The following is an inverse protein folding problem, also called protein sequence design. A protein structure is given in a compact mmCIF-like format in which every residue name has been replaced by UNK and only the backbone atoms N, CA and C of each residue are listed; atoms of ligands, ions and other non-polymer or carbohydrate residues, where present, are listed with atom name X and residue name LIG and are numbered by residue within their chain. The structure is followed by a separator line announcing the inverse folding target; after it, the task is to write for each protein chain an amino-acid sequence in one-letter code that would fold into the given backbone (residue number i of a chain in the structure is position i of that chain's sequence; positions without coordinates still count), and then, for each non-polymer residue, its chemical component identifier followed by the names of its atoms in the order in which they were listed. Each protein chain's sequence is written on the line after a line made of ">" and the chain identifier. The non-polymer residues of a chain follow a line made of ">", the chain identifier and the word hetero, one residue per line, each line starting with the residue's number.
data_IF_064667477985
#
_entry.id   IF_064667477985
#
_cell.length_a   1.000
_cell.length_b   1.000
_cell.length_c   1.000
_cell.angle_alpha   90.00
_cell.angle_beta   90.00
_cell.angle_gamma   90.00
#
_symmetry.space_group_name_H-M   'P 1'
#
loop_
_entity.id
_entity.type
_entity.pdbx_description
1 polymer ?
#
# COMPACT_ATOMS: atom_id res chain seq x y z
N UNK A 1 46.27 -17.61 4.36
CA UNK A 1 45.18 -17.45 3.68
C UNK A 1 44.29 -18.73 4.60
N UNK A 2 43.20 -18.76 5.58
CA UNK A 2 42.52 -19.70 5.70
C UNK A 2 41.56 -18.77 7.15
N UNK A 3 40.16 -18.64 6.51
CA UNK A 3 39.17 -17.47 7.35
C UNK A 3 37.94 -18.77 7.53
N UNK A 4 37.20 -18.94 8.56
CA UNK A 4 36.15 -19.97 9.02
C UNK A 4 35.33 -20.05 8.29
N UNK A 5 34.66 -21.51 8.39
CA UNK A 5 33.44 -22.07 8.02
C UNK A 5 32.59 -21.83 8.34
N UNK A 6 31.54 -20.46 8.63
CA UNK A 6 30.41 -20.12 8.76
C UNK A 6 29.72 -19.65 7.78
N UNK A 7 29.00 -20.21 7.28
CA UNK A 7 27.54 -20.02 6.60
C UNK A 7 27.28 -21.20 5.89
N UNK A 8 26.08 -21.55 6.20
CA UNK A 8 25.14 -22.22 6.13
C UNK A 8 23.74 -21.43 5.98
N UNK A 9 23.18 -20.46 5.38
CA UNK A 9 21.73 -20.39 4.64
C UNK A 9 20.48 -20.81 6.03
N UNK A 10 20.31 -19.66 6.63
CA UNK A 10 19.30 -19.47 7.49
C UNK A 10 18.11 -18.65 6.75
N UNK A 11 17.54 -18.22 5.88
CA UNK A 11 16.77 -17.77 4.99
C UNK A 11 15.67 -18.14 5.43
N UNK A 12 15.18 -19.34 6.15
CA UNK A 12 13.82 -20.13 6.46
C UNK A 12 13.02 -19.53 7.30
N UNK A 13 14.35 -19.34 8.67
CA UNK A 13 13.71 -18.78 10.06
C UNK A 13 13.07 -17.39 10.08
N UNK A 14 13.82 -16.63 9.01
CA UNK A 14 13.44 -15.28 8.72
C UNK A 14 12.02 -15.08 8.53
N UNK A 15 11.57 -16.10 7.55
CA UNK A 15 10.20 -16.07 6.54
C UNK A 15 9.07 -16.83 7.74
N UNK A 16 9.46 -17.65 8.55
CA UNK A 16 8.57 -18.38 9.89
C UNK A 16 7.97 -17.26 10.92
N UNK A 17 9.05 -16.43 11.01
CA UNK A 17 8.96 -15.58 12.35
C UNK A 17 8.05 -14.41 11.73
N UNK A 18 7.99 -14.36 10.30
CA UNK A 18 6.99 -13.50 9.57
C UNK A 18 5.35 -14.06 9.93
N UNK A 19 5.12 -15.05 9.26
CA UNK A 19 4.22 -15.63 9.40
C UNK A 19 3.50 -16.07 10.76
N UNK A 20 4.09 -15.96 11.86
CA UNK A 20 3.65 -16.29 13.29
C UNK A 20 2.98 -14.80 13.71
N UNK A 21 3.34 -14.28 13.53
CA UNK A 21 3.29 -12.32 13.96
C UNK A 21 2.11 -12.06 13.70
N UNK A 22 1.38 -12.54 12.29
CA UNK A 22 0.01 -12.05 11.64
C UNK A 22 -0.88 -13.47 12.05
N UNK A 23 -0.55 -14.60 12.52
CA UNK A 23 -1.41 -15.62 12.89
C UNK A 23 -2.07 -15.21 14.73
N UNK A 24 -1.65 -15.08 15.12
CA UNK A 24 -1.79 -14.64 16.28
C UNK A 24 -2.64 -13.55 16.99
N UNK A 25 -3.04 -12.59 15.68
CA UNK A 25 -3.67 -11.38 15.82
C UNK A 25 -5.25 -11.84 15.88
N UNK A 26 -5.45 -13.20 15.06
CA UNK A 26 -6.96 -13.13 14.32
C UNK A 26 -7.36 -14.46 15.08
N UNK A 27 -8.17 -14.58 16.08
CA UNK A 27 -9.25 -14.97 16.40
C UNK A 27 -10.52 -13.99 17.36
N UNK A 28 -9.66 -12.48 17.21
CA UNK A 28 -11.20 -11.88 18.15
C UNK A 28 -11.84 -10.86 17.07
N UNK A 29 -11.17 -10.18 15.73
CA UNK A 29 -11.84 -9.40 14.85
C UNK A 29 -13.16 -10.24 13.69
N UNK A 30 -13.48 -11.62 14.19
CA UNK A 30 -14.37 -12.27 13.30
C UNK A 30 -15.82 -12.18 14.18
N UNK A 31 -16.07 -10.82 14.47
CA UNK A 31 -17.63 -10.36 15.19
C UNK A 31 -18.52 -9.80 13.95
N UNK A 32 -19.28 -10.72 13.30
CA UNK A 32 -20.38 -9.97 12.27
C UNK A 32 -20.38 -8.50 12.05
N UNK A 33 -21.07 -7.90 13.92
CA UNK A 33 -21.52 -6.31 13.79
C UNK A 33 -20.23 -5.45 13.94
N UNK A 34 -19.08 -5.64 13.85
CA UNK A 34 -18.49 -4.42 13.77
C UNK A 34 -17.56 -3.95 12.42
N UNK A 35 -17.84 -4.96 11.55
CA UNK A 35 -17.60 -4.29 9.80
C UNK A 35 -18.79 -3.58 9.41
N UNK A 36 -19.70 -4.21 9.76
CA UNK A 36 -21.33 -3.12 9.27
C UNK A 36 -20.83 -1.76 9.89
N UNK A 37 -20.57 -1.12 10.76
CA UNK A 37 -20.45 0.19 11.23
C UNK A 37 -19.53 1.09 10.17
N UNK A 38 -18.69 0.16 9.76
CA UNK A 38 -17.71 0.67 8.47
C UNK A 38 -18.85 1.28 7.06
N UNK A 39 -20.48 0.58 7.03
CA UNK A 39 -20.82 0.95 6.15
C UNK A 39 -22.07 1.91 6.43
N UNK A 40 -22.03 2.44 7.51
CA UNK A 40 -23.11 3.28 8.55
C UNK A 40 -22.84 4.44 8.00
N UNK A 41 -23.65 4.75 7.10
CA UNK A 41 -24.36 6.21 6.55
C UNK A 41 -22.73 8.04 5.96
N UNK A 42 -21.78 6.90 6.23
CA UNK A 42 -20.67 8.17 6.28
C UNK A 42 -20.30 7.91 4.25
N UNK A 43 -21.29 8.31 3.66
CA UNK A 43 -21.16 8.76 2.53
C UNK A 43 -20.22 9.40 1.95
N UNK A 44 -18.90 9.57 1.40
CA UNK A 44 -17.33 10.15 1.88
C UNK A 44 -18.13 11.93 1.53
N UNK A 45 -19.00 12.11 2.51
CA UNK A 45 -18.79 13.86 1.93
C UNK A 45 -18.49 14.47 3.12
N UNK A 46 -18.16 13.89 4.19
CA UNK A 46 -17.87 14.28 5.68
C UNK A 46 -16.63 13.78 6.36
N UNK A 47 -16.09 12.72 5.94
CA UNK A 47 -14.74 11.89 6.33
C UNK A 47 -14.08 12.60 6.30
N UNK A 48 -12.73 13.23 7.10
CA UNK A 48 -11.91 13.99 6.82
C UNK A 48 -11.05 12.60 6.59
N UNK A 49 -10.30 13.04 4.93
CA UNK A 49 -9.18 12.45 4.65
C UNK A 49 -8.43 11.49 5.40
N UNK A 50 -7.51 11.84 6.64
CA UNK A 50 -6.83 11.23 7.67
C UNK A 50 -7.84 10.56 7.97
N UNK A 51 -8.98 10.44 8.90
CA UNK A 51 -9.79 9.27 9.02
C UNK A 51 -10.00 8.19 7.65
N UNK A 52 -10.73 8.32 6.88
CA UNK A 52 -10.97 7.69 5.75
C UNK A 52 -9.41 7.06 5.56
N UNK A 53 -8.24 6.79 5.20
CA UNK A 53 -7.20 6.53 4.66
C UNK A 53 -6.94 5.40 5.37
N UNK A 54 -7.33 5.40 6.77
CA UNK A 54 -6.88 4.54 8.19
C UNK A 54 -7.57 3.85 7.73
N UNK A 55 -9.18 3.63 7.72
CA UNK A 55 -9.75 2.99 7.58
C UNK A 55 -10.07 1.85 5.98
N UNK A 56 -9.53 2.23 5.03
CA UNK A 56 -9.21 2.33 3.92
C UNK A 56 -8.90 0.45 3.91
N UNK A 57 -7.72 0.22 4.29
CA UNK A 57 -7.50 -1.75 4.51
C UNK A 57 -8.21 -2.45 5.47
N UNK A 58 -9.40 -2.27 5.85
CA UNK A 58 -10.86 -2.74 6.81
C UNK A 58 -11.67 -2.67 5.85
N UNK A 59 -11.89 -1.49 5.09
CA UNK A 59 -12.54 -1.73 4.11
C UNK A 59 -12.14 -2.76 3.01
N UNK A 60 -11.16 -2.79 2.44
CA UNK A 60 -10.55 -3.79 1.47
C UNK A 60 -10.31 -5.00 1.47
N UNK A 61 -10.68 -5.17 3.24
CA UNK A 61 -10.67 -6.40 3.82
C UNK A 61 -12.14 -6.94 3.85
N UNK A 62 -13.17 -6.20 3.81
CA UNK A 62 -14.60 -6.48 4.06
C UNK A 62 -15.30 -6.77 2.45
N UNK A 63 -15.14 -5.55 1.46
CA UNK A 63 -15.62 -5.25 0.77
C UNK A 63 -14.85 -5.15 -1.09
N UNK A 64 -13.74 -5.81 -0.80
CA UNK A 64 -12.45 -6.17 -1.52
C UNK A 64 -11.76 -4.85 -2.21
N UNK A 65 -10.61 -5.09 -2.66
CA UNK A 65 -9.95 -4.21 -2.90
C UNK A 65 -10.39 -3.55 -4.13
N UNK A 66 -10.70 -3.80 -5.26
CA UNK A 66 -11.80 -2.96 -6.25
C UNK A 66 -12.37 -2.24 -5.97
N UNK A 67 -13.52 -2.58 -4.59
CA UNK A 67 -15.03 -1.45 -4.44
C UNK A 67 -14.21 -0.64 -3.40
N UNK A 68 -13.10 -0.78 -2.80
CA UNK A 68 -12.26 0.15 -1.65
C UNK A 68 -11.65 1.02 -2.83
N UNK A 69 -10.78 0.62 -4.08
CA UNK A 69 -10.21 1.62 -4.65
C UNK A 69 -11.25 2.80 -5.32
N UNK A 70 -12.82 2.06 -6.13
CA UNK A 70 -13.64 3.00 -6.65
C UNK A 70 -14.05 3.92 -5.68
N UNK A 71 -14.49 3.67 -4.42
CA UNK A 71 -14.66 4.38 -2.91
C UNK A 71 -14.08 5.78 -2.99
N UNK A 72 -13.01 5.29 -2.71
CA UNK A 72 -12.28 6.06 -2.36
C UNK A 72 -11.49 7.07 -3.74
N UNK A 73 -11.79 6.96 -4.95
CA UNK A 73 -11.57 7.65 -5.92
C UNK A 73 -12.90 8.53 -6.19
N UNK A 74 -13.78 8.33 -5.35
CA UNK A 74 -14.85 8.83 -5.67
C UNK A 74 -14.56 10.10 -4.29
N UNK A 75 -14.16 9.69 -3.80
CA UNK A 75 -13.72 11.23 -2.76
C UNK A 75 -12.59 12.23 -3.14
N UNK A 76 -13.48 13.40 -2.29
CA UNK A 76 -12.59 14.79 -3.50
C UNK A 76 -10.88 14.51 -3.17
N UNK A 77 -10.54 14.36 -1.90
CA UNK A 77 -9.12 14.57 -1.84
C UNK A 77 -8.32 13.34 -2.83
N UNK A 78 -8.96 12.30 -3.30
CA UNK A 78 -8.42 10.91 -4.19
C UNK A 78 -7.40 11.63 -5.24
N UNK A 79 -7.72 13.21 -6.00
CA UNK A 79 -7.22 13.67 -6.80
C UNK A 79 -5.56 14.09 -6.48
N UNK A 80 -5.28 14.04 -5.44
CA UNK A 80 -4.21 14.23 -4.58
C UNK A 80 -2.75 13.57 -4.43
N UNK A 81 -1.81 14.00 -4.97
CA UNK A 81 -0.94 13.41 -4.72
C UNK A 81 -0.45 12.76 -3.42
N UNK A 82 -1.07 13.21 -2.07
CA UNK A 82 -1.19 12.76 -0.77
C UNK A 82 -1.75 11.47 -0.82
N UNK A 83 -3.06 11.91 -1.55
CA UNK A 83 -3.91 10.31 -1.26
C UNK A 83 -3.63 9.28 -2.18
N UNK A 84 -2.84 9.48 -3.62
CA UNK A 84 -2.42 8.55 -4.34
C UNK A 84 -1.60 7.59 -3.84
N UNK A 85 -0.56 7.85 -2.69
CA UNK A 85 0.21 6.85 -2.15
C UNK A 85 -0.72 5.92 -1.68
N UNK A 86 -2.14 6.36 0.13
CA UNK A 86 -2.64 5.26 0.45
C UNK A 86 -3.77 4.67 -0.72
N UNK A 87 -4.21 4.97 -2.27
CA UNK A 87 -4.59 4.51 -3.26
C UNK A 87 -4.02 3.30 -3.59
N UNK A 88 -2.60 3.41 -3.94
CA UNK A 88 -1.77 2.37 -4.82
C UNK A 88 -1.20 1.67 -3.71
N UNK A 89 -1.39 1.86 -2.07
CA UNK A 89 -1.26 0.31 -1.19
C UNK A 89 -2.45 -0.82 -1.32
N UNK A 90 -3.72 -0.42 -1.68
CA UNK A 90 -4.47 -1.23 -1.39
C UNK A 90 -4.22 -2.43 -2.58
N UNK A 91 -4.06 -2.11 -3.72
CA UNK A 91 -3.57 -3.20 -5.12
C UNK A 91 -2.56 -3.67 -4.65
N UNK A 92 -1.29 -2.89 -4.11
CA UNK A 92 -0.03 -3.46 -3.89
C UNK A 92 -0.20 -4.32 -2.77
N UNK A 93 -0.90 -4.18 -1.64
CA UNK A 93 -1.09 -5.30 -0.41
C UNK A 93 -2.07 -6.13 -0.88
N UNK A 94 -2.28 -6.59 -1.76
CA UNK A 94 -3.25 -7.22 -2.67
C UNK A 94 -1.95 -8.22 -3.82
N UNK A 95 -1.18 -7.67 -4.09
CA UNK A 95 -0.26 -8.46 -4.62
C UNK A 95 -0.18 -7.97 -6.42
N UNK A 96 -1.59 -6.97 -6.52
CA UNK A 96 -1.37 -6.34 -7.88
C UNK A 96 -0.61 -4.74 -8.11
N UNK A 97 0.83 -5.31 -7.92
CA UNK A 97 1.41 -4.06 -7.91
C UNK A 97 1.38 -2.84 -9.47
N UNK A 98 1.36 -3.84 -10.27
CA UNK A 98 1.14 -3.02 -11.48
C UNK A 98 0.31 -1.93 -11.89
N UNK A 99 -1.23 -2.06 -10.67
CA UNK A 99 -1.86 -1.19 -10.56
C UNK A 99 -1.57 -0.24 -9.45
N UNK A 100 -0.80 -0.45 -8.92
CA UNK A 100 -0.54 0.66 -7.71
C UNK A 100 0.74 1.48 -8.42
N UNK A 101 1.28 1.09 -9.25
CA UNK A 101 2.46 1.75 -10.43
C UNK A 101 1.50 3.09 -10.81
N UNK A 102 0.71 2.47 -11.55
CA UNK A 102 -0.67 2.86 -12.55
C UNK A 102 -1.37 4.68 -11.83
N UNK A 103 -1.28 3.95 -10.70
CA UNK A 103 -2.18 5.14 -9.90
C UNK A 103 -1.09 6.33 -9.36
N UNK A 104 0.42 5.75 -9.36
CA UNK A 104 1.27 6.64 -8.25
C UNK A 104 1.53 7.27 -9.87
N UNK A 105 1.79 6.79 -10.41
CA UNK A 105 2.27 7.61 -12.13
C UNK A 105 1.90 8.71 -12.26
N UNK A 106 0.68 9.24 -11.66
CA UNK A 106 0.05 10.56 -12.12
C UNK A 106 0.54 11.97 -11.25
N UNK A 107 0.83 11.41 -10.03
CA UNK A 107 1.99 12.21 -9.21
C UNK A 107 3.34 11.73 -8.89
N UNK A 108 3.98 11.41 -9.44
CA UNK A 108 5.60 10.63 -10.15
C UNK A 108 6.68 11.24 -9.49
N UNK A 109 6.40 12.95 -9.20
CA UNK A 109 7.22 13.68 -8.94
C UNK A 109 7.16 13.90 -7.61
N UNK A 110 5.76 13.73 -6.87
CA UNK A 110 6.03 14.07 -5.24
C UNK A 110 6.04 12.40 -4.94
N UNK A 111 5.50 11.18 -5.42
CA UNK A 111 5.54 9.66 -5.00
C UNK A 111 6.46 8.90 -5.41
N UNK A 112 7.54 9.45 -5.65
CA UNK A 112 8.28 9.35 -6.92
C UNK A 112 9.59 7.99 -5.69
N UNK A 113 9.68 8.19 -4.35
CA UNK A 113 9.98 6.69 -3.84
C UNK A 113 9.44 5.77 -3.91
N UNK A 114 7.56 6.00 -3.49
CA UNK A 114 6.60 4.58 -3.40
C UNK A 114 6.58 4.26 -4.56
N UNK A 115 6.57 4.89 -5.93
CA UNK A 115 6.75 4.38 -7.50
C UNK A 115 8.01 3.68 -7.50
N UNK A 116 9.25 3.90 -7.44
CA UNK A 116 10.26 3.14 -7.51
C UNK A 116 10.22 2.24 -6.68
N UNK A 117 10.09 2.07 -5.39
CA UNK A 117 9.97 0.56 -4.50
C UNK A 117 9.03 -0.35 -5.15
N UNK A 118 7.69 -0.30 -5.96
CA UNK A 118 6.88 -0.73 -6.36
C UNK A 118 7.41 -1.11 -8.00
N UNK A 119 8.15 -0.26 -8.74
CA UNK A 119 8.52 -0.62 -9.97
C UNK A 119 9.87 -1.93 -9.37
N UNK A 120 10.96 -1.55 -8.20
CA UNK A 120 11.83 -2.48 -7.97
C UNK A 120 11.02 -3.59 -7.64
N UNK A 121 9.52 -3.91 -7.01
CA UNK A 121 9.31 -5.08 -6.49
C UNK A 121 8.67 -5.57 -8.06
N UNK A 122 8.52 -5.23 -9.31
CA UNK A 122 8.34 -5.82 -10.50
C UNK A 122 9.49 -6.11 -11.46
N UNK A 123 11.04 -5.84 -10.62
CA UNK A 123 12.61 -6.06 -10.74
C UNK A 123 12.42 -4.69 -12.60
N UNK A 124 12.11 -3.84 -12.18
CA UNK A 124 11.68 -2.44 -13.20
C UNK A 124 12.73 -1.72 -12.69
N UNK A 125 14.06 -1.89 -12.60
CA UNK A 125 15.23 -1.32 -11.93
C UNK A 125 15.43 0.12 -12.82
N UNK A 126 15.97 -0.13 -13.78
CA UNK A 126 15.79 1.06 -14.67
C UNK A 126 15.06 2.33 -14.91
N UNK A 127 13.70 1.77 -14.37
CA UNK A 127 12.90 2.39 -14.59
C UNK A 127 12.78 3.58 -13.12
N UNK A 128 12.91 2.73 -12.36
CA UNK A 128 12.86 2.92 -10.90
C UNK A 128 14.04 3.98 -10.69
N UNK A 129 15.60 3.84 -11.28
CA UNK A 129 16.21 4.68 -11.25
C UNK A 129 15.91 6.10 -11.92
N UNK A 130 14.97 6.16 -13.22
CA UNK A 130 14.78 7.22 -13.84
C UNK A 130 13.93 8.00 -13.16
N UNK A 131 12.92 7.42 -12.16
CA UNK A 131 12.08 7.82 -11.12
C UNK A 131 12.51 8.74 -10.39
N UNK A 132 13.42 8.15 -9.48
CA UNK A 132 14.34 8.68 -8.44
C UNK A 132 15.43 9.86 -9.04
N UNK A 133 15.99 9.71 -10.42
CA UNK A 133 16.40 10.57 -10.65
C UNK A 133 16.04 11.86 -11.49
N UNK A 134 14.69 11.74 -11.38
CA UNK A 134 14.09 13.07 -12.30
C UNK A 134 14.18 14.18 -11.05
N UNK A 135 14.62 15.13 -11.56
CA UNK A 135 14.86 16.38 -10.39
C UNK A 135 13.35 16.63 -9.97
N UNK A 136 12.86 17.04 -9.01
CA UNK A 136 11.57 17.31 -7.76
C UNK A 136 11.68 18.83 -8.74
N UNK A 137 10.28 19.10 -9.30
CA UNK A 137 10.04 20.55 -9.36
C UNK A 137 10.54 21.60 -8.72
N UNK A 138 11.39 23.09 -8.66
CA UNK A 138 11.78 23.50 -7.27
C UNK A 138 10.05 24.63 -7.70
N UNK A 139 9.52 24.40 -6.56
CA UNK A 139 8.82 26.16 -6.44
C UNK A 139 9.19 27.18 -6.69
N UNK A 140 8.83 28.05 -7.43
CA UNK A 140 9.04 29.27 -7.69
C UNK A 140 9.17 30.57 -6.83
#
# INVERSE_FOLDING_TARGET
>A
MAWPDWLPVDGQQQERKRTERLSDFAPSLRRPGHLEALDGKHRGEEDEWELYWIRLPLIAARTGVDEAVERTCAHPESVTWYAAGHIAGLPADAGRTEEAVTVLQRHADRNSHDLAGYLIGLGQIDEALTVLQQPRPQPP
#
